data_IF_644465577815
#
_entry.id   IF_644465577815
#
_cell.length_a   1.000
_cell.length_b   1.000
_cell.length_c   1.000
_cell.angle_alpha   90.00
_cell.angle_beta   90.00
_cell.angle_gamma   90.00
#
_symmetry.space_group_name_H-M   'P 1'
#
loop_
_entity.id
_entity.type
_entity.pdbx_description
1 polymer ?
#
# COMPACT_ATOMS: atom_id res chain seq x y z
N UNK A 1 -9.41 -25.57 0.43
CA UNK A 1 -9.75 -25.14 1.94
C UNK A 1 -10.86 -25.06 2.60
N UNK A 2 -11.13 -25.79 3.28
CA UNK A 2 -12.57 -25.65 4.21
C UNK A 2 -11.89 -25.45 5.42
N UNK A 3 -13.03 -23.89 5.99
CA UNK A 3 -12.91 -23.26 7.44
C UNK A 3 -14.07 -23.46 7.69
N UNK A 4 -14.01 -23.80 9.02
CA UNK A 4 -15.13 -24.12 9.83
C UNK A 4 -15.81 -23.02 10.84
N UNK A 5 -16.65 -22.10 10.50
CA UNK A 5 -17.11 -21.13 11.17
C UNK A 5 -18.26 -21.38 11.43
N UNK A 6 -18.67 -21.38 13.36
CA UNK A 6 -19.72 -21.45 13.98
C UNK A 6 -20.68 -23.09 13.44
N UNK A 7 -19.60 -24.08 13.46
CA UNK A 7 -20.09 -25.56 12.91
C UNK A 7 -20.53 -25.52 11.65
N UNK A 8 -20.38 -24.48 10.78
CA UNK A 8 -20.59 -24.13 9.86
C UNK A 8 -19.37 -24.23 8.29
N UNK A 9 -19.25 -25.66 7.91
CA UNK A 9 -18.23 -25.59 6.86
C UNK A 9 -17.83 -25.11 5.41
N UNK A 10 -16.99 -23.97 5.11
CA UNK A 10 -17.18 -22.94 4.15
C UNK A 10 -15.88 -23.26 3.25
N UNK A 11 -15.91 -23.31 2.20
CA UNK A 11 -14.88 -23.61 1.17
C UNK A 11 -14.44 -22.34 0.48
N UNK A 12 -13.18 -22.28 0.58
CA UNK A 12 -12.08 -20.88 0.72
C UNK A 12 -11.17 -21.29 -0.98
N UNK A 13 -11.38 -20.84 -1.87
CA UNK A 13 -10.54 -21.16 -3.30
C UNK A 13 -9.90 -19.70 -3.52
N UNK A 14 -8.31 -19.73 -3.91
CA UNK A 14 -7.89 -18.85 -4.00
C UNK A 14 -7.30 -19.15 -5.56
N UNK A 15 -8.27 -18.61 -6.74
CA UNK A 15 -7.85 -18.46 -7.90
C UNK A 15 -8.32 -16.86 -8.35
N UNK A 16 -8.57 -16.34 -9.72
CA UNK A 16 -8.48 -15.27 -10.19
C UNK A 16 -9.93 -14.67 -9.64
N UNK A 17 -10.99 -15.59 -9.46
CA UNK A 17 -12.25 -15.20 -8.64
C UNK A 17 -11.76 -14.09 -7.23
N UNK A 18 -10.97 -15.02 -6.49
CA UNK A 18 -10.42 -14.65 -5.26
C UNK A 18 -9.24 -13.01 -5.71
N UNK A 19 -8.85 -13.24 -6.41
CA UNK A 19 -7.86 -12.29 -7.12
C UNK A 19 -8.78 -10.54 -7.23
N UNK A 20 -9.81 -10.97 -8.10
CA UNK A 20 -10.71 -10.20 -8.38
C UNK A 20 -11.82 -9.56 -7.36
N UNK A 21 -11.92 -10.27 -6.63
CA UNK A 21 -12.62 -9.44 -5.21
C UNK A 21 -11.64 -8.95 -4.12
N UNK A 22 -10.40 -9.23 -4.01
CA UNK A 22 -9.81 -8.70 -3.46
C UNK A 22 -9.66 -7.57 -4.13
N UNK A 23 -9.40 -7.33 -5.08
CA UNK A 23 -8.99 -6.21 -5.54
C UNK A 23 -10.02 -4.93 -5.87
N UNK A 24 -11.31 -5.49 -5.85
CA UNK A 24 -12.70 -4.76 -5.43
C UNK A 24 -12.79 -4.22 -4.58
N UNK A 25 -11.64 -5.11 -3.33
CA UNK A 25 -12.48 -4.60 -1.98
C UNK A 25 -11.32 -3.59 -1.51
N UNK A 26 -9.88 -3.89 -2.23
CA UNK A 26 -8.73 -3.36 -1.55
C UNK A 26 -8.36 -2.44 -2.86
N UNK A 27 -9.22 -1.22 -3.89
CA UNK A 27 -8.62 -0.88 -4.93
C UNK A 27 -6.98 0.24 -4.39
N UNK A 28 -5.85 -0.43 -4.37
CA UNK A 28 -5.00 0.90 -4.33
C UNK A 28 -4.89 2.03 -5.02
N UNK A 29 -5.05 3.49 -5.22
CA UNK A 29 -5.03 4.33 -6.22
C UNK A 29 -3.78 4.26 -6.26
N UNK A 30 -2.95 4.22 -7.81
CA UNK A 30 -1.57 5.31 -7.82
C UNK A 30 -1.87 6.34 -9.06
N UNK A 31 -1.68 7.37 -8.40
CA UNK A 31 -1.20 8.58 -8.96
C UNK A 31 -3.13 9.06 -9.81
N UNK A 32 -4.14 8.76 -9.19
CA UNK A 32 -5.45 8.83 -9.78
C UNK A 32 -5.87 7.81 -10.37
N UNK A 33 -5.33 6.74 -10.35
CA UNK A 33 -5.74 5.28 -11.28
C UNK A 33 -6.14 4.43 -10.30
N UNK A 34 -6.80 3.77 -10.18
CA UNK A 34 -6.90 2.62 -9.84
C UNK A 34 -6.93 1.15 -10.42
N UNK A 35 -6.03 0.83 -8.96
CA UNK A 35 -4.99 -0.17 -10.22
C UNK A 35 -5.33 -1.75 -9.30
N UNK A 36 -4.86 -2.80 -9.81
CA UNK A 36 -4.87 -4.32 -8.95
C UNK A 36 -4.20 -4.34 -7.97
N UNK A 37 -4.09 -3.66 -7.40
CA UNK A 37 -3.56 -3.52 -6.01
C UNK A 37 -3.48 -4.91 -4.86
N UNK A 38 -4.98 -5.29 -5.35
CA UNK A 38 -5.58 -5.78 -3.77
C UNK A 38 -4.56 -6.93 -3.52
N UNK A 39 -4.38 -7.61 -4.54
CA UNK A 39 -2.93 -8.69 -4.26
C UNK A 39 -2.00 -8.47 -3.04
N UNK A 40 -1.52 -7.33 -3.59
CA UNK A 40 -0.46 -6.47 -2.49
C UNK A 40 -0.89 -6.23 -1.43
N UNK A 41 -2.02 -6.18 -0.91
CA UNK A 41 -2.22 -6.00 0.62
C UNK A 41 -1.84 -7.38 1.58
N UNK A 42 -2.19 -8.79 0.75
CA UNK A 42 -1.67 -9.95 0.99
C UNK A 42 0.16 -10.10 1.51
N UNK A 43 0.90 -9.40 0.58
CA UNK A 43 2.24 -9.33 1.14
C UNK A 43 2.78 -8.77 2.50
N UNK A 44 1.89 -7.52 2.80
CA UNK A 44 1.77 -6.87 4.37
C UNK A 44 1.99 -7.58 5.12
N UNK A 45 1.72 -8.92 5.14
CA UNK A 45 1.46 -10.04 5.86
C UNK A 45 1.41 -9.61 7.48
N UNK A 46 2.29 -8.76 8.35
CA UNK A 46 2.36 -8.07 9.06
C UNK A 46 1.40 -6.79 9.37
N UNK A 47 0.67 -6.14 8.69
CA UNK A 47 -0.17 -5.39 8.64
C UNK A 47 -1.44 -5.86 8.64
N UNK A 48 -1.51 -6.83 7.72
CA UNK A 48 -3.27 -7.42 8.08
C UNK A 48 -3.12 -8.24 9.09
N UNK A 49 -2.12 -8.75 9.82
CA UNK A 49 -2.48 -9.18 11.06
C UNK A 49 -2.80 -8.14 11.80
N UNK A 50 -2.55 -6.97 12.01
CA UNK A 50 -3.17 -6.28 12.90
C UNK A 50 -4.53 -5.43 12.63
N UNK A 51 -4.70 -6.10 11.18
CA UNK A 51 -6.28 -5.31 10.68
C UNK A 51 -7.29 -6.62 10.86
N UNK A 52 -8.36 -6.06 11.85
CA UNK A 52 -9.39 -7.50 11.61
C UNK A 52 -10.31 -7.17 10.40
N UNK A 53 -10.61 -5.96 9.55
CA UNK A 53 -11.06 -5.96 8.20
C UNK A 53 -10.08 -6.64 7.36
N UNK A 54 -8.97 -6.88 7.12
CA UNK A 54 -8.19 -7.40 6.23
C UNK A 54 -8.65 -8.68 6.56
N UNK A 55 -8.49 -9.19 7.69
CA UNK A 55 -8.81 -10.96 7.78
C UNK A 55 -10.22 -10.95 6.92
N UNK A 56 -10.98 -10.18 7.52
CA UNK A 56 -12.61 -10.39 6.69
C UNK A 56 -12.93 -10.22 5.63
N UNK A 57 -12.16 -9.33 4.60
CA UNK A 57 -12.38 -9.29 3.43
C UNK A 57 -11.20 -10.19 2.58
N UNK A 58 -10.12 -10.97 3.10
CA UNK A 58 -9.44 -12.04 2.76
C UNK A 58 -10.57 -13.07 2.72
N UNK A 59 -11.45 -13.30 3.69
CA UNK A 59 -12.57 -14.54 4.07
C UNK A 59 -13.59 -14.47 3.07
N UNK A 60 -13.93 -13.12 3.04
CA UNK A 60 -15.27 -12.88 1.88
C UNK A 60 -15.17 -12.75 0.39
N UNK A 61 -13.56 -12.38 0.00
CA UNK A 61 -13.29 -12.82 -1.17
C UNK A 61 -12.64 -14.40 -1.30
N UNK A 62 -12.09 -15.05 0.00
CA UNK A 62 -11.96 -16.29 -0.89
C UNK A 62 -13.38 -17.46 -1.13
N UNK A 63 -14.24 -16.47 -0.40
CA UNK A 63 -15.76 -17.23 -0.69
C UNK A 63 -17.17 -16.56 -1.82
N UNK A 64 -16.03 -15.75 -2.54
CA UNK A 64 -16.82 -15.22 -3.35
C UNK A 64 -17.53 -15.95 -4.30
N UNK A 65 -16.69 -16.79 -4.65
CA UNK A 65 -17.36 -18.19 -5.51
C UNK A 65 -18.21 -19.28 -5.25
N UNK A 66 -17.98 -19.52 -3.58
CA UNK A 66 -18.38 -20.72 -2.87
C UNK A 66 -20.18 -20.66 -3.18
N UNK A 67 -21.07 -21.31 -3.23
CA UNK A 67 -22.06 -21.97 -3.37
C UNK A 67 -22.58 -21.09 -1.81
N UNK A 68 -21.87 -21.52 -0.80
CA UNK A 68 -22.15 -21.33 0.39
C UNK A 68 -21.11 -20.22 0.79
N UNK A 69 -22.09 -18.80 1.01
CA UNK A 69 -21.22 -17.79 2.00
C UNK A 69 -21.08 -17.38 3.60
N UNK A 70 -20.58 -17.05 4.46
CA UNK A 70 -20.93 -16.47 5.39
C UNK A 70 -21.10 -15.23 5.76
N UNK A 71 -22.02 -15.06 6.68
CA UNK A 71 -22.69 -13.90 6.72
C UNK A 71 -21.58 -12.86 7.02
N UNK A 72 -22.45 -11.76 7.70
CA UNK A 72 -21.10 -10.68 8.04
C UNK A 72 -21.26 -10.97 9.73
N UNK A 73 -22.53 -11.42 9.96
CA UNK A 73 -23.05 -11.41 11.36
C UNK A 73 -22.14 -12.93 11.59
N UNK A 74 -21.86 -13.78 10.84
CA UNK A 74 -21.24 -14.89 11.40
C UNK A 74 -19.92 -14.83 11.20
N UNK A 75 -18.85 -13.92 10.02
CA UNK A 75 -17.53 -13.84 10.45
C UNK A 75 -17.47 -12.37 11.64
N UNK A 76 -18.09 -11.61 11.90
CA UNK A 76 -17.65 -10.44 12.94
C UNK A 76 -17.62 -11.79 14.36
N UNK A 77 -18.72 -12.29 14.23
CA UNK A 77 -18.77 -13.66 15.46
C UNK A 77 -17.07 -14.15 15.72
N UNK A 78 -17.10 -14.94 14.48
CA UNK A 78 -15.75 -15.69 14.68
C UNK A 78 -14.36 -15.37 14.80
N UNK A 79 -14.67 -13.78 13.78
CA UNK A 79 -13.53 -12.63 14.41
C UNK A 79 -13.14 -12.73 16.01
N UNK A 80 -14.11 -12.03 16.08
CA UNK A 80 -13.96 -11.94 17.84
C UNK A 80 -13.58 -13.34 18.68
N UNK A 81 -14.23 -14.26 18.22
CA UNK A 81 -13.84 -15.86 18.87
C UNK A 81 -12.50 -15.82 18.82
N UNK A 82 -12.08 -16.09 17.56
CA UNK A 82 -10.48 -16.27 16.97
C UNK A 82 -9.48 -14.80 18.02
N UNK A 83 -9.68 -13.77 17.97
CA UNK A 83 -9.08 -12.98 18.75
C UNK A 83 -8.95 -13.57 20.50
N UNK A 84 -10.31 -13.62 20.56
CA UNK A 84 -10.47 -13.97 22.53
C UNK A 84 -9.92 -15.02 22.76
N UNK A 85 -9.65 -16.04 21.62
CA UNK A 85 -8.79 -17.28 21.94
C UNK A 85 -7.11 -16.94 21.27
N UNK A 86 -6.84 -15.78 20.46
CA UNK A 86 -5.76 -15.39 20.04
C UNK A 86 -4.98 -16.50 19.45
N UNK A 87 -6.29 -16.96 18.07
CA UNK A 87 -5.93 -17.88 17.07
C UNK A 87 -5.73 -17.63 15.90
N UNK A 88 -6.31 -15.71 15.73
CA UNK A 88 -6.30 -15.24 14.67
C UNK A 88 -5.21 -15.59 13.16
N UNK A 89 -3.84 -15.49 14.11
CA UNK A 89 -2.23 -15.53 13.40
C UNK A 89 -2.39 -16.86 12.79
N UNK A 90 -2.48 -18.08 13.51
CA UNK A 90 -2.75 -19.53 13.04
C UNK A 90 -3.08 -19.92 11.95
N UNK A 91 -4.83 -19.30 11.97
CA UNK A 91 -5.97 -19.48 10.92
C UNK A 91 -5.53 -17.99 9.79
N UNK A 92 -4.86 -17.12 10.13
CA UNK A 92 -4.42 -16.09 8.71
C UNK A 92 -3.12 -17.39 8.41
N UNK A 93 -1.71 -17.65 8.76
CA UNK A 93 -0.82 -18.70 8.54
C UNK A 93 -1.46 -19.70 7.27
N UNK A 94 -2.70 -20.38 8.30
CA UNK A 94 -3.24 -21.50 7.03
C UNK A 94 -3.65 -21.22 6.30
N UNK A 95 -4.32 -19.87 5.79
CA UNK A 95 -4.86 -19.37 4.81
C UNK A 95 -3.92 -19.03 4.08
N UNK A 96 -3.03 -18.60 4.28
CA UNK A 96 -1.40 -17.87 3.41
C UNK A 96 -0.84 -18.98 3.23
N UNK A 97 -0.73 -19.80 3.63
CA UNK A 97 -0.07 -21.23 2.99
C UNK A 97 -0.90 -21.73 2.08
N UNK A 98 -2.46 -21.74 1.65
CA UNK A 98 -3.31 -22.16 1.04
C UNK A 98 -3.18 -20.84 -0.08
N UNK A 99 -3.02 -19.85 0.24
CA UNK A 99 -2.91 -18.73 -1.20
C UNK A 99 -1.76 -19.11 -1.58
N UNK A 100 -0.29 -19.47 -1.08
CA UNK A 100 0.94 -19.78 -1.96
C UNK A 100 1.13 -20.85 -2.95
N UNK A 101 -0.05 -21.87 -2.56
CA UNK A 101 -0.13 -23.01 -3.19
C UNK A 101 -0.63 -23.00 -4.27
N UNK A 102 -1.62 -21.69 -4.74
CA UNK A 102 -2.43 -21.30 -5.74
C UNK A 102 -0.81 -20.57 -6.98
N UNK A 103 -0.85 -21.36 -8.35
CA UNK A 103 0.24 -20.95 -9.19
C UNK A 103 -0.28 -19.43 -9.88
N UNK A 104 -1.20 -18.72 -9.68
CA UNK A 104 -2.01 -18.06 -10.24
C UNK A 104 -1.70 -17.14 -9.49
N UNK A 105 -2.17 -16.93 -7.85
CA UNK A 105 -1.34 -15.72 -6.61
C UNK A 105 0.02 -16.07 -6.60
N UNK A 106 0.66 -17.00 -6.70
CA UNK A 106 2.12 -17.05 -6.63
C UNK A 106 3.18 -16.35 -7.56
N UNK A 107 2.38 -16.20 -8.97
CA UNK A 107 2.63 -15.22 -9.85
C UNK A 107 2.83 -14.14 -9.57
N UNK A 108 1.67 -13.73 -9.25
CA UNK A 108 0.82 -12.50 -9.08
C UNK A 108 1.91 -11.61 -8.00
N UNK A 109 2.01 -12.94 -6.89
CA UNK A 109 3.02 -12.80 -5.87
C UNK A 109 4.58 -11.80 -6.58
N UNK A 110 4.81 -12.80 -6.97
CA UNK A 110 6.52 -12.67 -7.73
C UNK A 110 6.56 -11.53 -8.27
N UNK A 111 5.84 -11.17 -9.75
CA UNK A 111 5.50 -9.98 -10.29
C UNK A 111 5.83 -8.93 -9.66
N UNK A 112 4.72 -8.89 -8.35
CA UNK A 112 4.85 -7.27 -7.59
C UNK A 112 6.03 -7.50 -6.81
N UNK A 113 6.85 -8.86 -6.62
CA UNK A 113 8.02 -8.60 -5.64
C UNK A 113 8.69 -7.98 -6.48
N UNK A 114 9.17 -8.10 -7.51
CA UNK A 114 10.19 -7.18 -8.30
C UNK A 114 9.81 -6.40 -8.97
N UNK A 115 8.67 -5.22 -8.43
CA UNK A 115 8.21 -4.10 -9.38
C UNK A 115 8.12 -3.22 -7.96
N UNK A 116 8.53 -3.80 -6.81
CA UNK A 116 8.99 -2.56 -5.63
C UNK A 116 9.26 -1.79 -5.87
N UNK A 117 8.82 -0.60 -6.08
CA UNK A 117 9.43 0.83 -6.63
C UNK A 117 10.80 0.79 -6.11
N UNK A 118 11.72 0.64 -6.50
CA UNK A 118 13.40 0.90 -6.08
C UNK A 118 13.30 2.51 -6.57
N UNK A 119 12.65 2.68 -5.11
CA UNK A 119 12.85 4.54 -4.75
C UNK A 119 14.65 4.43 -5.64
N UNK A 120 14.89 5.42 -6.83
CA UNK A 120 16.68 5.52 -6.57
C UNK A 120 16.59 5.50 -5.76
N UNK A 121 17.94 5.48 -5.29
CA UNK A 121 18.86 6.04 -4.65
C UNK A 121 19.67 7.05 -5.05
N UNK A 122 19.11 8.13 -5.21
CA UNK A 122 19.93 9.43 -5.70
C UNK A 122 21.25 9.36 -4.88
N UNK A 123 22.34 9.03 -5.13
CA UNK A 123 23.33 9.18 -4.37
C UNK A 123 23.27 10.84 -4.12
N UNK A 124 23.20 11.20 -2.56
CA UNK A 124 23.21 12.17 -1.88
C UNK A 124 24.70 12.67 -2.33
N UNK A 125 25.21 13.15 -3.72
CA UNK A 125 25.85 13.87 -4.31
C UNK A 125 25.60 15.16 -3.24
N UNK A 126 26.20 15.23 -2.48
CA UNK A 126 26.14 16.66 -1.70
C UNK A 126 26.90 17.34 -2.73
N UNK A 127 25.71 18.39 -3.57
CA UNK A 127 26.61 19.87 -4.42
C UNK A 127 26.77 20.21 -2.73
N UNK A 128 27.62 20.45 -2.53
CA UNK A 128 27.70 21.95 -1.83
C UNK A 128 27.66 23.11 -2.59
N UNK A 129 26.51 23.90 -2.13
CA UNK A 129 26.47 24.70 -2.63
C UNK A 129 27.53 25.83 -2.99
N UNK A 130 28.29 25.39 -4.35
CA UNK A 130 28.85 26.97 -4.22
C UNK A 130 28.12 28.10 -4.42
N UNK A 131 28.29 28.36 -3.54
CA UNK A 131 27.91 30.20 -3.41
C UNK A 131 28.83 30.64 -4.81
N UNK A 132 28.50 30.78 -5.55
CA UNK A 132 29.11 31.45 -6.65
C UNK A 132 28.34 33.06 -6.40
N UNK A 133 29.23 33.56 -5.46
CA UNK A 133 28.96 34.85 -5.05
C UNK A 133 29.24 35.62 -6.64
N UNK A 134 28.44 36.12 -7.71
CA UNK A 134 28.49 36.98 -8.70
C UNK A 134 29.76 38.22 -8.05
N UNK A 135 30.71 38.14 -8.38
CA UNK A 135 31.77 39.10 -8.29
C UNK A 135 30.99 40.12 -9.68
N UNK A 136 30.38 41.21 -8.89
CA UNK A 136 29.61 42.34 -9.72
C UNK A 136 31.03 43.06 -9.90
N UNK A 137 31.78 43.12 -11.30
CA UNK A 137 32.48 44.21 -11.58
C UNK A 137 31.98 45.54 -10.63
N UNK A 138 32.92 45.61 -9.83
CA UNK A 138 32.92 47.52 -9.26
C UNK A 138 33.31 48.41 -10.01
N UNK A 139 32.02 48.27 -10.86
CA UNK A 139 32.30 49.69 -11.31
C UNK A 139 32.06 50.86 -11.22
N UNK A 140 33.03 51.68 -11.23
CA UNK A 140 33.34 53.04 -10.52
C UNK A 140 31.94 53.45 -10.57
N UNK A 141 31.44 54.44 -9.30
CA UNK A 141 30.14 54.91 -8.93
C UNK A 141 30.65 56.55 -9.57
N UNK A 142 30.65 56.41 -11.09
CA UNK A 142 30.95 57.82 -11.26
C UNK A 142 30.22 58.60 -10.45
N UNK A 143 30.56 59.44 -9.14
CA UNK A 143 30.27 60.81 -8.40
C UNK A 143 30.00 61.74 -9.08
N UNK A 144 29.38 62.21 -10.26
CA UNK A 144 29.22 63.51 -10.66
C UNK A 144 27.84 64.02 -10.33
N UNK A 145 27.50 64.08 -9.03
CA UNK A 145 26.32 64.81 -8.59
C UNK A 145 26.58 66.24 -9.20
N UNK A 146 25.91 66.53 -9.94
CA UNK A 146 26.17 68.00 -10.11
C UNK A 146 25.17 69.15 -9.32
N UNK A 147 26.04 69.00 -8.20
CA UNK A 147 25.23 70.46 -7.10
C UNK A 147 24.33 71.23 -7.88
N UNK A 148 23.05 70.91 -7.99
CA UNK A 148 21.93 71.90 -8.33
C UNK A 148 21.39 72.59 -7.00
N UNK A 149 21.70 73.78 -7.15
CA UNK A 149 21.38 75.40 -7.26
C UNK A 149 20.40 75.19 -5.88
N UNK A 150 20.44 75.67 -5.27
CA UNK A 150 19.28 76.59 -4.18
C UNK A 150 18.71 77.35 -5.24
N UNK A 151 17.28 77.26 -5.42
CA UNK A 151 16.48 78.04 -5.89
C UNK A 151 15.99 79.30 -4.93
N UNK A 152 16.61 80.97 -5.24
CA UNK A 152 16.32 81.88 -4.28
C UNK A 152 14.36 81.80 -4.84
N UNK A 153 14.12 81.71 -3.48
CA UNK A 153 12.59 82.03 -3.22
C UNK A 153 11.49 81.61 -3.16
#
# INVERSE_FOLDING_TARGET
MILTINGKNYELTFGLGFLAEMNKRKPAELEGMKTGYGAMALFNVGQLLGDPLAFYDLIKAATAEAPQKPSNEELEAYLVQLITEGRVEQVFESIMAEVKKSPILAYAMKVQGDQAPQVPQTPLTTVQPQVEVPQQPAQGVDTNTPTQTAFPY
#
